data_IF_701516125904
#
_entry.id   IF_701516125904
#
_cell.length_a   1.000
_cell.length_b   1.000
_cell.length_c   1.000
_cell.angle_alpha   90.00
_cell.angle_beta   90.00
_cell.angle_gamma   90.00
#
_symmetry.space_group_name_H-M   'P 1'
#
loop_
_entity.id
_entity.type
_entity.pdbx_description
1 polymer ?
#
# COMPACT_ATOMS: atom_id res chain seq x y z
N UNK A 1 -42.69 -36.01 50.42
CA UNK A 1 -43.12 -37.00 49.70
C UNK A 1 -42.47 -37.48 48.66
N UNK A 2 -41.77 -38.38 49.44
CA UNK A 2 -41.96 -40.31 48.79
C UNK A 2 -41.86 -40.70 47.39
N UNK A 3 -40.57 -40.77 46.72
CA UNK A 3 -40.70 -42.14 46.23
C UNK A 3 -41.60 -42.20 44.48
N UNK A 4 -40.63 -42.90 43.53
CA UNK A 4 -40.16 -44.41 43.25
C UNK A 4 -39.41 -44.15 41.46
N UNK A 5 -38.16 -44.66 41.91
CA UNK A 5 -37.82 -45.79 41.63
C UNK A 5 -38.69 -46.00 39.87
N UNK A 6 -37.80 -46.58 38.55
CA UNK A 6 -36.84 -47.43 38.81
C UNK A 6 -36.61 -47.68 37.10
N UNK A 7 -35.37 -47.95 36.75
CA UNK A 7 -34.84 -49.12 35.78
C UNK A 7 -34.34 -48.97 34.16
N UNK A 8 -33.41 -49.58 34.24
CA UNK A 8 -33.07 -50.58 33.07
C UNK A 8 -32.26 -49.81 31.39
N UNK A 9 -31.49 -49.65 31.12
CA UNK A 9 -30.66 -50.49 30.48
C UNK A 9 -30.54 -50.06 28.59
N UNK A 10 -29.67 -50.00 27.94
CA UNK A 10 -29.42 -51.06 26.63
C UNK A 10 -27.72 -49.95 26.25
N UNK A 11 -26.96 -51.48 25.33
CA UNK A 11 -26.08 -50.93 24.78
C UNK A 11 -25.48 -50.14 23.68
N UNK A 12 -24.09 -49.73 23.87
CA UNK A 12 -23.91 -49.38 22.32
C UNK A 12 -22.32 -50.09 22.23
N UNK A 13 -22.13 -50.99 22.09
CA UNK A 13 -20.40 -50.98 21.49
C UNK A 13 -19.80 -49.73 21.11
N UNK A 14 -18.25 -49.62 21.34
CA UNK A 14 -17.57 -48.72 20.84
C UNK A 14 -16.31 -49.37 20.44
N UNK A 15 -16.06 -49.42 19.51
CA UNK A 15 -14.72 -50.63 18.95
C UNK A 15 -13.12 -49.95 19.59
N UNK A 16 -12.22 -50.89 20.06
CA UNK A 16 -11.19 -51.14 19.47
C UNK A 16 -10.14 -49.99 19.46
N UNK A 17 -9.40 -49.44 20.60
CA UNK A 17 -7.75 -49.15 20.54
C UNK A 17 -6.73 -49.71 18.61
N UNK A 18 -6.66 -48.30 18.61
CA UNK A 18 -5.11 -48.27 17.49
C UNK A 18 -3.86 -48.45 18.78
N UNK A 19 -2.74 -48.70 18.54
CA UNK A 19 -1.63 -48.63 19.18
C UNK A 19 -0.79 -49.55 18.78
N UNK A 20 0.41 -48.85 18.59
CA UNK A 20 2.00 -49.27 18.54
C UNK A 20 2.35 -49.70 16.92
N UNK A 21 3.13 -48.77 16.47
CA UNK A 21 5.06 -49.15 16.38
C UNK A 21 5.69 -49.10 15.28
N UNK A 22 6.44 -48.23 15.58
CA UNK A 22 8.13 -48.02 14.34
C UNK A 22 8.45 -49.58 14.03
N UNK A 23 8.88 -49.21 12.58
CA UNK A 23 10.44 -49.91 12.41
C UNK A 23 11.00 -49.18 11.20
N UNK A 24 12.45 -48.69 11.68
CA UNK A 24 13.68 -48.44 10.59
C UNK A 24 14.09 -49.26 9.48
N UNK A 25 14.57 -48.40 8.79
CA UNK A 25 15.90 -48.90 8.20
C UNK A 25 15.54 -49.28 6.83
N UNK A 26 16.18 -48.64 5.83
CA UNK A 26 16.94 -48.94 4.73
C UNK A 26 17.08 -49.95 3.46
N UNK A 27 17.49 -49.22 2.49
CA UNK A 27 18.69 -49.77 1.38
C UNK A 27 17.55 -49.98 -0.53
N UNK A 28 18.24 -49.08 -1.29
CA UNK A 28 18.80 -50.12 -2.16
C UNK A 28 17.07 -50.18 -3.50
N UNK A 29 16.98 -49.70 -5.32
CA UNK A 29 17.85 -48.80 -5.81
C UNK A 29 16.60 -48.66 -7.31
N UNK A 30 17.17 -48.48 -8.47
CA UNK A 30 18.25 -47.52 -9.01
C UNK A 30 18.16 -46.01 -9.80
N UNK A 31 19.01 -45.85 -10.08
CA UNK A 31 19.22 -45.03 -11.46
C UNK A 31 18.41 -44.00 -12.21
N UNK A 32 18.58 -42.84 -12.22
CA UNK A 32 19.22 -42.45 -13.60
C UNK A 32 20.06 -41.24 -13.30
N UNK A 33 21.49 -41.09 -13.68
CA UNK A 33 22.44 -40.14 -13.82
C UNK A 33 22.34 -39.42 -15.03
N UNK A 34 22.75 -38.02 -14.78
CA UNK A 34 23.30 -37.46 -15.99
C UNK A 34 24.48 -36.03 -15.13
N UNK A 35 25.29 -36.04 -15.89
CA UNK A 35 26.68 -35.18 -15.63
C UNK A 35 27.12 -35.04 -16.74
N UNK A 36 28.01 -33.94 -17.15
CA UNK A 36 28.09 -32.39 -16.58
C UNK A 36 28.19 -31.47 -17.66
N UNK A 37 27.84 -30.22 -17.88
CA UNK A 37 29.13 -29.53 -18.89
C UNK A 37 29.12 -29.38 -20.16
N UNK A 38 28.19 -28.46 -20.61
CA UNK A 38 28.76 -27.67 -22.36
C UNK A 38 27.87 -26.80 -22.39
N UNK A 39 28.66 -25.48 -22.18
CA UNK A 39 28.28 -24.02 -23.11
C UNK A 39 27.27 -23.93 -23.82
N UNK A 40 27.00 -22.76 -24.09
CA UNK A 40 26.89 -21.32 -24.00
C UNK A 40 26.01 -20.55 -24.94
N UNK A 41 25.76 -19.34 -23.74
CA UNK A 41 25.45 -17.55 -24.37
C UNK A 41 24.21 -17.00 -24.15
N UNK A 42 23.87 -15.98 -23.21
CA UNK A 42 22.72 -15.30 -23.04
C UNK A 42 21.55 -15.99 -21.71
N UNK A 43 22.95 -15.93 -20.48
CA UNK A 43 22.17 -15.31 -19.81
C UNK A 43 21.77 -14.39 -18.86
N UNK A 44 21.08 -13.76 -18.88
CA UNK A 44 20.82 -12.60 -18.60
C UNK A 44 20.52 -12.73 -17.26
N UNK A 45 21.14 -12.60 -15.86
CA UNK A 45 20.00 -12.14 -14.76
C UNK A 45 18.94 -11.16 -15.06
N UNK A 46 18.06 -11.81 -14.71
CA UNK A 46 16.28 -11.38 -14.72
C UNK A 46 16.46 -11.46 -13.49
N UNK A 47 17.24 -10.41 -12.93
CA UNK A 47 16.42 -9.81 -11.52
C UNK A 47 15.65 -8.71 -12.34
N UNK A 48 14.87 -8.30 -12.60
CA UNK A 48 13.74 -7.35 -12.40
C UNK A 48 13.44 -7.25 -11.16
N UNK A 49 14.33 -6.42 -10.13
CA UNK A 49 14.87 -5.77 -9.29
C UNK A 49 13.32 -5.37 -8.84
N UNK A 50 12.06 -6.04 -8.08
CA UNK A 50 11.07 -5.74 -7.43
C UNK A 50 11.54 -4.89 -6.25
N UNK A 51 11.77 -3.73 -6.05
CA UNK A 51 12.38 -3.29 -4.81
C UNK A 51 11.48 -2.97 -4.09
N UNK A 52 11.07 -3.84 -3.34
CA UNK A 52 10.08 -3.35 -2.23
C UNK A 52 10.74 -2.13 -1.62
N UNK A 53 9.51 -0.68 -1.83
CA UNK A 53 9.80 0.42 -1.47
C UNK A 53 10.64 0.20 0.26
N UNK A 54 11.72 0.86 0.69
CA UNK A 54 11.88 0.37 1.74
C UNK A 54 11.58 1.05 2.56
N UNK A 55 11.05 0.67 3.71
CA UNK A 55 10.23 1.14 4.95
C UNK A 55 10.39 2.35 5.34
N UNK A 56 9.59 3.54 5.64
CA UNK A 56 10.10 4.57 6.50
C UNK A 56 9.25 4.39 7.55
N UNK A 57 10.44 4.18 8.38
CA UNK A 57 9.93 3.55 9.79
C UNK A 57 10.52 4.70 10.84
N UNK A 58 9.72 5.77 11.55
CA UNK A 58 9.98 6.77 12.49
C UNK A 58 9.11 6.61 13.88
N UNK A 59 9.80 7.20 14.97
CA UNK A 59 8.85 7.50 15.79
C UNK A 59 7.78 8.25 16.15
N UNK A 60 6.94 8.52 16.24
CA UNK A 60 6.16 9.35 17.05
C UNK A 60 6.95 11.44 16.77
N UNK A 61 7.85 10.90 18.28
CA UNK A 61 8.55 12.25 18.52
C UNK A 61 9.48 12.41 17.68
N UNK A 62 10.16 11.99 16.87
CA UNK A 62 10.84 11.68 15.50
C UNK A 62 9.72 12.77 14.00
N UNK A 63 8.57 12.34 13.87
CA UNK A 63 7.46 12.55 13.28
C UNK A 63 7.24 13.88 13.26
N UNK A 64 6.96 14.18 14.85
CA UNK A 64 6.74 15.50 15.01
C UNK A 64 7.57 16.32 15.04
N UNK A 65 8.90 16.02 15.12
CA UNK A 65 9.82 17.21 14.72
C UNK A 65 10.22 16.93 12.95
N UNK A 66 10.06 16.30 12.23
CA UNK A 66 10.30 16.53 10.73
C UNK A 66 8.83 17.56 10.34
N UNK A 67 7.70 16.92 10.63
CA UNK A 67 6.45 17.42 9.79
C UNK A 67 5.85 18.89 11.04
N UNK A 68 5.72 19.92 10.34
CA UNK A 68 4.68 20.35 10.88
C UNK A 68 3.50 20.12 11.51
N UNK A 69 2.70 21.04 12.85
CA UNK A 69 1.34 20.71 13.05
C UNK A 69 0.00 20.24 11.82
N UNK A 70 -0.11 20.61 10.97
CA UNK A 70 -1.08 20.45 9.79
C UNK A 70 -0.51 19.34 8.61
N UNK A 71 0.69 19.12 8.19
CA UNK A 71 0.52 17.78 7.61
C UNK A 71 1.16 16.56 8.49
N UNK A 72 1.52 16.69 10.37
CA UNK A 72 1.56 15.65 11.25
C UNK A 72 -0.07 15.00 11.73
N UNK A 73 -0.95 16.42 11.87
CA UNK A 73 -2.41 15.56 11.71
C UNK A 73 -3.11 15.26 10.13
N UNK A 74 -2.64 15.39 9.05
CA UNK A 74 -3.41 14.50 7.95
C UNK A 74 -2.72 13.43 7.80
N UNK A 75 -0.90 13.50 7.64
CA UNK A 75 -0.05 12.13 7.38
C UNK A 75 -0.60 11.32 8.31
N UNK A 76 -0.51 11.49 10.17
CA UNK A 76 -0.39 10.69 10.97
C UNK A 76 -1.59 10.32 11.78
N UNK A 77 -2.93 11.22 11.97
CA UNK A 77 -3.90 11.12 12.48
C UNK A 77 -5.15 11.32 11.76
N UNK A 78 -4.79 10.79 10.26
CA UNK A 78 -6.08 10.83 9.10
C UNK A 78 -6.71 12.06 9.10
N UNK A 79 -6.13 12.99 9.47
CA UNK A 79 -6.86 14.48 9.12
C UNK A 79 -7.58 15.08 8.07
N UNK A 80 -8.30 15.75 8.07
CA UNK A 80 -9.02 16.34 6.66
C UNK A 80 -8.48 17.46 6.91
N UNK A 81 -7.60 18.58 5.93
CA UNK A 81 -7.43 19.66 5.82
C UNK A 81 -9.05 20.51 5.48
N UNK A 82 -8.94 21.67 5.80
CA UNK A 82 -10.38 22.45 5.22
C UNK A 82 -10.22 22.62 3.70
N UNK A 83 -11.45 22.67 3.13
CA UNK A 83 -11.81 22.74 1.41
C UNK A 83 -11.20 24.27 0.98
N UNK A 84 -10.53 24.28 -0.17
CA UNK A 84 -10.61 25.83 -0.69
C UNK A 84 -9.72 26.48 -0.12
N UNK A 85 -8.95 26.20 0.83
CA UNK A 85 -8.26 26.89 2.36
C UNK A 85 -6.77 26.12 2.59
N UNK A 86 -6.06 25.51 1.13
CA UNK A 86 -5.16 24.83 1.35
C UNK A 86 -4.28 24.81 0.28
N UNK A 87 -2.72 24.66 0.15
CA UNK A 87 -1.76 25.13 -0.46
C UNK A 87 -2.31 24.89 -1.68
N UNK A 88 -2.73 23.55 -2.86
CA UNK A 88 -1.97 22.88 -3.67
C UNK A 88 -3.83 23.18 -4.53
N UNK A 89 -4.49 23.10 -4.16
CA UNK A 89 -6.22 23.35 -4.49
C UNK A 89 -6.17 23.83 -5.84
N UNK A 90 -6.13 24.85 -6.17
CA UNK A 90 -5.47 25.68 -7.45
C UNK A 90 -4.15 25.79 -7.38
N UNK A 91 -3.94 25.27 -7.53
CA UNK A 91 -2.42 25.00 -8.18
C UNK A 91 -2.28 24.48 -9.29
N UNK A 92 -1.60 24.78 -11.06
CA UNK A 92 -1.56 24.74 -11.89
C UNK A 92 -0.11 24.68 -12.63
N UNK A 93 0.81 24.48 -11.80
CA UNK A 93 2.55 24.54 -12.27
C UNK A 93 2.24 23.59 -12.49
N UNK A 94 3.60 23.33 -13.35
CA UNK A 94 4.46 21.92 -13.90
C UNK A 94 5.32 21.31 -12.73
N UNK A 95 4.91 20.21 -12.57
CA UNK A 95 5.58 19.43 -11.76
C UNK A 95 5.43 18.34 -10.89
N UNK A 96 5.93 17.54 -9.81
CA UNK A 96 5.99 16.71 -8.97
C UNK A 96 5.23 16.43 -7.74
N UNK A 97 4.57 16.35 -7.10
CA UNK A 97 4.14 16.23 -5.89
C UNK A 97 4.62 15.06 -5.32
N UNK A 98 5.46 15.15 -4.36
CA UNK A 98 5.92 14.26 -3.14
C UNK A 98 5.08 14.05 -1.71
N UNK A 99 5.42 12.78 -1.17
CA UNK A 99 4.68 12.70 0.31
C UNK A 99 5.71 13.31 0.80
N UNK A 100 4.82 15.03 1.62
CA UNK A 100 5.47 15.24 2.58
C UNK A 100 6.30 14.85 3.78
N UNK A 101 5.78 13.22 4.08
CA UNK A 101 6.46 13.00 5.03
C UNK A 101 7.91 12.30 4.47
N UNK A 102 7.96 11.86 4.03
CA UNK A 102 8.92 10.75 3.29
C UNK A 102 9.22 10.79 2.03
N UNK A 103 9.11 11.83 1.07
CA UNK A 103 9.40 12.56 -0.11
C UNK A 103 9.40 11.09 -1.08
N UNK A 104 9.09 10.41 -1.48
CA UNK A 104 8.55 9.27 -2.39
C UNK A 104 7.43 10.20 -3.32
N UNK A 105 7.57 10.30 -4.52
CA UNK A 105 6.51 10.59 -5.42
C UNK A 105 5.43 9.93 -5.09
N UNK A 106 4.67 11.07 -5.77
CA UNK A 106 2.97 10.50 -5.54
C UNK A 106 2.14 10.95 -6.56
N UNK A 107 2.30 12.14 -7.70
CA UNK A 107 1.51 12.69 -8.36
C UNK A 107 2.46 13.18 -9.04
N UNK A 108 1.71 13.88 -10.08
CA UNK A 108 2.29 14.36 -11.22
C UNK A 108 1.29 15.53 -11.58
N UNK A 109 1.26 17.08 -12.18
CA UNK A 109 0.82 17.88 -12.37
C UNK A 109 -0.13 17.26 -13.55
N UNK A 110 0.14 16.37 -14.89
CA UNK A 110 -0.12 16.17 -15.89
C UNK A 110 -1.63 15.42 -15.10
N UNK A 111 -1.06 14.90 -13.92
CA UNK A 111 -2.86 13.67 -13.72
C UNK A 111 -3.40 14.80 -12.65
N UNK A 112 -2.93 15.24 -12.82
CA UNK A 112 -4.05 16.71 -11.52
C UNK A 112 -5.32 17.58 -12.62
N UNK A 113 -6.29 17.54 -12.07
CA UNK A 113 -7.25 18.35 -12.74
C UNK A 113 -8.15 19.11 -11.89
N UNK A 114 -9.01 20.09 -12.60
CA UNK A 114 -9.91 20.65 -11.36
C UNK A 114 -11.24 19.92 -11.41
N UNK A 115 -11.68 19.48 -10.19
CA UNK A 115 -12.98 18.30 -9.46
C UNK A 115 -13.79 19.67 -9.03
N UNK A 116 -13.53 21.28 -8.66
CA UNK A 116 -14.45 21.75 -8.04
C UNK A 116 -14.54 21.33 -6.18
N UNK A 117 -13.85 20.14 -5.67
CA UNK A 117 -14.46 19.68 -4.17
C UNK A 117 -13.30 20.85 -3.54
N UNK A 118 -12.26 21.47 -3.70
CA UNK A 118 -11.48 22.36 -3.39
C UNK A 118 -10.48 21.40 -2.68
N UNK A 119 -10.03 20.37 -2.86
CA UNK A 119 -8.61 19.79 -2.32
C UNK A 119 -8.05 19.11 -4.07
N UNK A 120 -6.83 19.52 -4.26
CA UNK A 120 -6.21 18.93 -5.15
C UNK A 120 -6.40 17.48 -5.59
N UNK A 121 -6.73 17.34 -7.07
CA UNK A 121 -7.35 16.17 -7.45
C UNK A 121 -6.54 15.45 -8.49
N UNK A 122 -6.34 14.30 -8.71
CA UNK A 122 -5.84 13.62 -9.51
C UNK A 122 -6.52 12.06 -10.05
N UNK A 123 -6.31 12.45 -11.50
CA UNK A 123 -6.92 10.79 -12.31
C UNK A 123 -6.10 9.81 -12.10
N UNK A 124 -4.72 10.09 -11.66
CA UNK A 124 -3.79 8.58 -11.31
C UNK A 124 -2.77 9.04 -10.54
N UNK A 125 -2.29 8.08 -10.25
CA UNK A 125 -1.21 8.18 -9.25
C UNK A 125 0.64 8.33 -10.32
N UNK A 126 1.30 8.92 -10.09
CA UNK A 126 2.75 8.98 -10.80
C UNK A 126 3.53 7.56 -10.88
N UNK A 127 3.16 6.55 -10.18
CA UNK A 127 3.69 4.99 -9.85
C UNK A 127 2.69 4.15 -8.67
N UNK A 128 1.86 3.66 -9.48
CA UNK A 128 1.33 2.90 -8.89
C UNK A 128 1.48 2.36 -7.66
N UNK A 129 3.00 1.58 -7.37
CA UNK A 129 3.64 1.05 -6.09
C UNK A 129 4.00 2.18 -4.90
N UNK A 130 3.49 3.35 -5.21
CA UNK A 130 3.50 4.61 -4.14
C UNK A 130 2.57 5.08 -3.60
N UNK A 131 1.70 5.02 -4.13
CA UNK A 131 0.37 5.22 -3.71
C UNK A 131 -0.52 3.99 -3.58
N UNK A 132 -1.43 3.69 -2.14
CA UNK A 132 -1.88 2.29 -1.62
C UNK A 132 -3.20 3.09 -1.76
N UNK A 133 -4.19 1.72 -1.45
CA UNK A 133 -5.54 1.94 -1.28
C UNK A 133 -6.40 0.70 -0.04
N UNK A 134 -6.67 1.36 0.69
CA UNK A 134 -7.47 0.76 1.10
C UNK A 134 -9.45 0.88 2.09
N UNK A 135 -10.09 0.12 2.03
CA UNK A 135 -11.13 0.30 2.41
C UNK A 135 -11.33 0.92 3.69
N UNK A 136 -12.05 2.02 3.98
CA UNK A 136 -12.07 2.87 5.08
C UNK A 136 -13.78 2.49 5.23
N UNK A 137 -14.36 2.11 6.30
CA UNK A 137 -15.46 1.91 7.15
C UNK A 137 -16.11 3.01 8.08
N UNK A 138 -15.26 3.63 8.51
CA UNK A 138 -15.08 4.85 8.99
C UNK A 138 -16.75 5.64 9.56
N UNK A 139 -16.98 6.12 10.52
CA UNK A 139 -17.85 7.42 10.35
C UNK A 139 -19.41 6.80 9.86
N UNK A 140 -19.27 5.95 9.02
CA UNK A 140 -21.24 5.00 8.85
C UNK A 140 -21.11 4.95 7.10
N UNK A 141 -19.89 5.64 6.98
CA UNK A 141 -19.39 5.57 5.36
C UNK A 141 -18.97 4.79 4.52
N UNK A 142 -18.60 4.21 3.68
CA UNK A 142 -17.94 3.33 2.88
C UNK A 142 -17.19 3.80 2.17
N UNK A 143 -15.59 4.10 1.89
CA UNK A 143 -14.65 5.16 1.13
C UNK A 143 -13.43 4.48 1.12
N UNK A 144 -12.55 4.39 -0.23
CA UNK A 144 -11.32 3.74 -0.11
C UNK A 144 -10.29 4.78 0.46
N UNK A 145 -9.71 4.90 1.11
CA UNK A 145 -8.53 5.57 1.73
C UNK A 145 -7.00 5.57 0.77
N UNK A 146 -6.56 6.28 0.79
CA UNK A 146 -5.46 6.93 -0.06
C UNK A 146 -4.07 7.25 0.45
N UNK A 147 -3.37 6.11 0.95
CA UNK A 147 -1.99 6.32 1.79
C UNK A 147 -0.80 6.20 0.88
N UNK A 148 0.45 6.69 1.48
CA UNK A 148 1.63 6.44 0.98
C UNK A 148 2.33 5.19 1.35
N UNK A 149 2.85 4.24 0.49
CA UNK A 149 2.83 2.72 0.48
C UNK A 149 4.54 2.91 1.19
N UNK A 150 5.74 3.84 1.23
CA UNK A 150 6.48 3.63 1.53
C UNK A 150 6.17 4.11 3.28
N UNK A 151 6.01 5.58 3.55
CA UNK A 151 5.76 5.92 5.35
C UNK A 151 4.18 5.55 5.47
N UNK A 152 3.15 5.06 4.99
CA UNK A 152 2.02 4.49 5.16
C UNK A 152 1.38 5.65 6.08
N UNK A 153 1.68 6.83 5.66
CA UNK A 153 1.07 8.56 6.11
C UNK A 153 -0.45 8.39 4.91
N UNK A 154 -1.61 8.19 5.81
CA UNK A 154 -2.41 9.35 5.07
C UNK A 154 -2.55 10.56 4.13
N UNK A 155 -3.16 10.14 2.93
CA UNK A 155 -3.02 11.15 1.82
C UNK A 155 -4.28 12.20 1.10
N UNK A 156 -5.40 10.60 1.57
CA UNK A 156 -6.94 11.42 1.13
C UNK A 156 -7.50 10.31 0.64
N UNK A 157 -8.80 10.22 0.08
CA UNK A 157 -9.61 9.26 -0.31
C UNK A 157 -9.24 9.18 -2.05
N UNK A 158 -10.12 8.16 -2.69
CA UNK A 158 -10.35 7.73 -4.35
C UNK A 158 -11.83 7.71 -3.96
N UNK A 159 -12.28 8.03 -4.87
CA UNK A 159 -13.78 7.57 -5.60
C UNK A 159 -13.85 7.69 -7.18
N UNK A 160 -14.96 7.27 -7.31
CA UNK A 160 -15.66 6.28 -9.48
C UNK A 160 -15.80 7.81 -9.66
N UNK A 161 -15.53 9.16 -9.48
CA UNK A 161 -16.35 10.26 -10.12
C UNK A 161 -15.66 11.29 -10.91
N UNK A 162 -14.41 10.42 -11.46
CA UNK A 162 -12.87 10.85 -12.06
C UNK A 162 -12.94 11.26 -13.36
N UNK A 163 -12.05 11.70 -14.22
CA UNK A 163 -12.32 12.10 -15.56
C UNK A 163 -11.72 10.52 -16.13
N UNK A 164 -11.59 10.40 -17.86
CA UNK A 164 -11.16 9.62 -18.52
C UNK A 164 -9.79 9.36 -18.42
N UNK A 165 -8.80 8.95 -17.95
CA UNK A 165 -9.18 7.37 -18.84
C UNK A 165 -9.56 6.20 -17.63
N UNK A 166 -8.96 7.33 -16.26
CA UNK A 166 -9.67 5.63 -15.13
C UNK A 166 -10.84 5.82 -14.61
N UNK A 167 -11.05 7.14 -14.78
CA UNK A 167 -12.56 7.91 -13.64
C UNK A 167 -12.13 7.14 -12.57
N UNK A 168 -11.35 7.55 -12.06
CA UNK A 168 -10.95 7.73 -10.27
C UNK A 168 -10.65 9.20 -10.07
N UNK A 169 -10.83 9.59 -8.90
CA UNK A 169 -10.52 10.81 -8.68
C UNK A 169 -10.00 10.51 -7.26
N UNK A 170 -8.46 10.86 -7.06
CA UNK A 170 -7.75 11.10 -5.81
C UNK A 170 -7.97 11.94 -5.40
N UNK A 171 -8.78 12.19 -4.32
CA UNK A 171 -8.94 13.55 -3.81
C UNK A 171 -8.13 13.87 -2.64
N UNK A 172 -6.80 14.63 -2.53
CA UNK A 172 -5.48 14.37 -1.55
C UNK A 172 -5.46 15.83 -0.83
N UNK A 173 -5.12 15.58 0.43
CA UNK A 173 -4.84 17.02 1.23
C UNK A 173 -3.44 17.37 0.43
N UNK A 174 -3.67 18.25 0.41
CA UNK A 174 -2.23 19.43 0.22
C UNK A 174 -1.27 19.17 1.70
N UNK A 175 -1.60 19.17 2.75
CA UNK A 175 -0.67 19.22 3.64
C UNK A 175 -0.05 18.19 3.90
N UNK A 176 -0.43 16.77 3.36
CA UNK A 176 0.16 15.16 2.40
C UNK A 176 0.85 15.59 1.79
N UNK A 177 1.44 16.32 1.19
CA UNK A 177 2.42 16.66 -0.47
C UNK A 177 3.23 18.24 -0.05
N UNK A 178 4.12 17.70 -0.62
CA UNK A 178 5.19 18.61 -1.22
C UNK A 178 5.41 19.08 -2.81
N UNK A 179 5.62 20.16 -3.13
CA UNK A 179 5.35 20.03 -4.60
C UNK A 179 6.77 20.87 -5.27
N UNK A 180 7.19 19.81 -6.22
CA UNK A 180 8.62 19.87 -7.13
C UNK A 180 8.09 20.60 -8.03
N UNK A 181 8.46 21.84 -8.42
CA UNK A 181 8.48 22.64 -9.69
C UNK A 181 9.30 21.88 -11.07
N UNK A 182 8.83 21.84 -11.83
CA UNK A 182 9.84 20.92 -13.53
C UNK A 182 11.35 21.51 -13.41
N UNK A 183 11.19 22.73 -13.11
CA UNK A 183 12.34 23.66 -12.96
C UNK A 183 13.52 22.97 -12.49
N UNK A 184 12.75 22.45 -10.98
CA UNK A 184 13.33 22.36 -9.64
C UNK A 184 13.73 20.28 -9.54
N UNK A 185 13.38 19.47 -10.55
CA UNK A 185 13.30 18.40 -10.92
C UNK A 185 14.83 17.74 -10.50
N UNK A 186 15.71 18.38 -11.52
CA UNK A 186 17.05 18.09 -11.65
C UNK A 186 17.99 17.98 -10.30
N UNK A 187 17.62 18.92 -9.93
CA UNK A 187 18.69 19.52 -8.33
C UNK A 187 17.71 18.76 -7.18
N UNK A 188 16.32 18.40 -7.44
CA UNK A 188 16.05 17.46 -6.27
C UNK A 188 15.95 15.92 -6.93
N UNK A 189 16.82 15.07 -7.62
CA UNK A 189 17.23 14.06 -8.38
C UNK A 189 15.71 13.19 -8.69
N UNK A 190 14.97 13.97 -9.48
CA UNK A 190 13.28 14.05 -9.88
C UNK A 190 13.44 13.91 -11.49
N UNK A 191 14.70 13.97 -12.02
CA UNK A 191 14.84 14.10 -13.58
C UNK A 191 13.73 12.90 -14.65
N UNK A 192 14.21 11.53 -13.62
CA UNK A 192 13.00 10.47 -14.25
C UNK A 192 11.50 10.79 -14.64
N UNK A 193 11.30 11.73 -14.02
CA UNK A 193 9.70 11.91 -13.45
C UNK A 193 9.47 13.60 -14.12
N UNK A 194 10.11 14.00 -15.20
CA UNK A 194 10.12 15.19 -16.03
C UNK A 194 9.15 15.11 -16.93
N UNK A 195 9.04 14.05 -17.30
CA UNK A 195 7.75 13.53 -18.36
C UNK A 195 6.52 14.04 -18.23
N UNK A 196 6.31 13.70 -16.78
CA UNK A 196 5.17 13.61 -15.92
C UNK A 196 4.57 15.02 -15.63
N UNK A 197 5.72 16.10 -15.66
CA UNK A 197 5.68 17.66 -15.03
C UNK A 197 5.29 18.23 -16.32
N UNK A 198 3.85 17.80 -16.67
CA UNK A 198 3.52 18.95 -17.92
C UNK A 198 2.36 19.63 -17.63
#
# INVERSE_FOLDING_TARGET
>A
MKHQLATLAALALATTTFLMASKDDKTNAPSTQQTPEELAACAVPSEAQTTALEAFKKTDSEWKKLLDHNQYRVLREQGTEPPFRNQYWNNKDKGVYLCAGCQVPLFASAQKFDSGTGWPSFWDSIEVKNVGETVDTSHGMTRTEVHCNRCGGHLGHVFPDGPRPTRLRYCINSASLEFVAKADLEDRQLAAYAKHAK
#
